data_IF_693951856877
#
_entry.id   IF_693951856877
#
_cell.length_a   1.000
_cell.length_b   1.000
_cell.length_c   1.000
_cell.angle_alpha   90.00
_cell.angle_beta   90.00
_cell.angle_gamma   90.00
#
_symmetry.space_group_name_H-M   'P 1'
#
loop_
_entity.id
_entity.type
_entity.pdbx_description
1 polymer ?
#
# COMPACT_ATOMS: atom_id res chain seq x y z
N UNK A 1 -13.39 -5.14 -3.01
CA UNK A 1 -12.59 -5.95 -2.81
C UNK A 1 -13.90 -7.48 -2.54
N UNK A 2 -13.62 -8.25 -3.27
CA UNK A 2 -14.24 -9.65 -2.76
C UNK A 2 -13.81 -11.14 -3.26
N UNK A 3 -12.37 -10.85 -2.74
CA UNK A 3 -11.43 -11.84 -3.30
C UNK A 3 -11.83 -12.62 -1.71
N UNK A 4 -11.97 -14.21 -1.95
CA UNK A 4 -11.83 -14.94 -0.55
C UNK A 4 -13.38 -14.86 0.24
N UNK A 5 -14.06 -13.85 -0.39
CA UNK A 5 -15.37 -13.93 0.49
C UNK A 5 -16.13 -14.88 0.52
N UNK A 6 -16.52 -16.15 0.05
CA UNK A 6 -17.09 -17.04 -0.09
C UNK A 6 -16.66 -18.08 0.58
N UNK A 7 -15.37 -18.15 0.56
CA UNK A 7 -14.58 -19.22 1.60
C UNK A 7 -14.41 -18.61 3.14
N UNK A 8 -14.79 -17.78 2.91
CA UNK A 8 -14.61 -16.57 4.42
C UNK A 8 -16.17 -17.34 4.68
N UNK A 9 -16.91 -17.19 4.53
CA UNK A 9 -18.49 -16.98 4.84
C UNK A 9 -19.05 -18.19 4.53
N UNK A 10 -18.34 -19.74 3.89
CA UNK A 10 -18.88 -20.63 4.26
C UNK A 10 -17.91 -21.00 5.72
N UNK A 11 -16.97 -21.02 5.70
CA UNK A 11 -16.55 -21.20 7.11
C UNK A 11 -16.74 -20.91 8.61
N UNK A 12 -17.34 -19.21 7.87
CA UNK A 12 -18.48 -18.60 9.29
C UNK A 12 -19.92 -19.16 9.18
N UNK A 13 -20.28 -19.55 8.43
CA UNK A 13 -21.68 -20.80 8.70
C UNK A 13 -21.44 -21.90 9.13
N UNK A 14 -19.92 -22.76 8.67
CA UNK A 14 -19.80 -23.91 9.37
C UNK A 14 -19.67 -23.91 10.96
N UNK A 15 -18.91 -22.34 11.24
CA UNK A 15 -18.85 -22.32 12.99
C UNK A 15 -20.13 -21.78 13.10
N UNK A 16 -21.37 -22.09 12.33
CA UNK A 16 -22.92 -21.37 13.23
C UNK A 16 -22.94 -20.00 13.26
N UNK A 17 -22.08 -19.08 12.26
CA UNK A 17 -22.80 -17.83 11.96
C UNK A 17 -24.01 -17.74 11.32
N UNK A 18 -24.82 -16.98 11.39
CA UNK A 18 -25.90 -16.36 10.06
C UNK A 18 -25.44 -15.14 9.52
N UNK A 19 -25.12 -15.22 7.91
CA UNK A 19 -24.38 -14.09 7.25
C UNK A 19 -25.85 -12.95 6.99
N UNK A 20 -25.14 -11.93 7.32
CA UNK A 20 -25.96 -10.72 6.75
C UNK A 20 -25.03 -10.04 6.22
N UNK A 21 -25.68 -9.61 4.76
CA UNK A 21 -25.15 -8.38 3.44
C UNK A 21 -26.18 -7.86 2.76
N UNK A 22 -25.90 -7.04 1.98
CA UNK A 22 -25.95 -6.02 0.94
C UNK A 22 -25.76 -6.54 0.00
N UNK A 23 -26.37 -5.98 -1.64
CA UNK A 23 -26.28 -5.50 -2.57
C UNK A 23 -25.22 -7.01 -3.30
N UNK A 24 -24.46 -6.85 -4.23
CA UNK A 24 -23.57 -7.37 -5.37
C UNK A 24 -22.97 -8.68 -4.07
N UNK A 25 -22.49 -8.23 -2.94
CA UNK A 25 -21.92 -9.25 -1.73
C UNK A 25 -23.01 -10.75 -1.77
N UNK A 26 -24.49 -9.95 -1.09
CA UNK A 26 -25.58 -11.07 -0.73
C UNK A 26 -25.79 -11.67 -1.96
N UNK A 27 -25.63 -11.38 -3.57
CA UNK A 27 -26.17 -12.06 -4.72
C UNK A 27 -24.87 -13.23 -4.63
N UNK A 28 -23.87 -12.89 -4.60
CA UNK A 28 -22.74 -13.53 -4.84
C UNK A 28 -22.45 -14.87 -3.87
N UNK A 29 -23.29 -14.51 -2.29
CA UNK A 29 -22.76 -15.92 -1.68
C UNK A 29 -24.12 -16.68 -1.81
N UNK A 30 -25.08 -16.22 -2.06
CA UNK A 30 -26.47 -16.89 -2.53
C UNK A 30 -26.43 -17.64 -3.48
N UNK A 31 -25.37 -17.00 -4.73
CA UNK A 31 -25.31 -17.75 -5.84
C UNK A 31 -24.40 -19.09 -5.47
N UNK A 32 -23.50 -18.80 -4.79
CA UNK A 32 -22.60 -20.02 -3.98
C UNK A 32 -22.97 -21.12 -2.97
N UNK A 33 -24.37 -20.89 -3.06
CA UNK A 33 -25.27 -21.71 -2.27
C UNK A 33 -25.85 -21.42 -0.64
N UNK A 34 -24.99 -20.41 -0.54
CA UNK A 34 -25.13 -19.90 1.33
C UNK A 34 -26.41 -19.00 1.44
N UNK A 35 -26.59 -19.53 2.96
CA UNK A 35 -28.15 -18.65 3.57
C UNK A 35 -27.39 -17.26 3.80
N UNK A 36 -28.12 -16.57 3.37
CA UNK A 36 -28.13 -15.09 3.65
C UNK A 36 -29.16 -14.25 3.70
N UNK A 37 -29.28 -13.60 5.16
CA UNK A 37 -30.10 -12.92 5.19
C UNK A 37 -29.95 -11.24 4.72
N UNK A 38 -30.89 -10.75 3.99
CA UNK A 38 -30.59 -9.20 3.58
C UNK A 38 -30.28 -7.96 4.66
N UNK A 39 -29.96 -7.06 4.41
CA UNK A 39 -29.69 -6.24 6.10
C UNK A 39 -31.13 -5.47 5.39
N UNK A 40 -31.64 -4.58 4.17
CA UNK A 40 -33.12 -4.94 4.22
C UNK A 40 -34.24 -5.24 4.71
N UNK A 41 -34.37 -6.96 5.31
CA UNK A 41 -35.16 -7.75 6.17
C UNK A 41 -34.90 -7.55 7.36
N UNK A 42 -33.54 -7.52 8.22
CA UNK A 42 -33.22 -6.85 9.23
C UNK A 42 -33.71 -5.22 9.78
N UNK A 43 -33.61 -4.62 8.84
CA UNK A 43 -33.64 -3.12 9.54
C UNK A 43 -35.55 -2.10 8.73
N UNK A 44 -35.63 -3.48 8.47
CA UNK A 44 -37.50 -2.89 7.49
C UNK A 44 -37.50 -2.37 6.82
N UNK A 45 -36.06 -1.79 6.37
CA UNK A 45 -36.54 -0.44 5.96
C UNK A 45 -35.97 -0.96 4.39
N UNK A 46 -36.40 -0.16 2.88
CA UNK A 46 -35.27 -0.19 1.89
C UNK A 46 -33.99 0.31 1.85
N UNK A 47 -33.60 0.06 0.63
CA UNK A 47 -32.42 1.00 0.54
C UNK A 47 -32.94 2.15 -0.07
N UNK A 48 -32.32 2.98 -0.43
CA UNK A 48 -32.70 4.47 -1.11
C UNK A 48 -31.64 5.08 -1.47
N UNK A 49 -31.69 5.84 -2.38
CA UNK A 49 -31.36 6.93 -2.67
C UNK A 49 -30.00 6.17 -3.69
N UNK A 50 -30.47 4.93 -4.39
CA UNK A 50 -29.44 4.10 -5.25
C UNK A 50 -28.24 3.74 -4.29
N UNK A 51 -28.96 2.84 -2.72
CA UNK A 51 -27.94 2.43 -1.90
C UNK A 51 -26.97 3.43 -1.32
N UNK A 52 -26.99 4.62 -1.53
CA UNK A 52 -26.56 5.44 -0.83
C UNK A 52 -26.91 5.56 0.91
N UNK A 53 -27.70 4.91 1.80
CA UNK A 53 -28.31 4.65 2.61
C UNK A 53 -28.61 3.01 2.37
N UNK A 54 -27.98 2.28 3.30
CA UNK A 54 -28.75 0.72 3.43
C UNK A 54 -28.11 0.27 4.33
N UNK A 55 -27.33 0.50 5.04
CA UNK A 55 -26.32 0.39 6.34
C UNK A 55 -26.52 1.10 7.53
N UNK A 56 -26.88 2.59 7.72
CA UNK A 56 -26.74 3.28 8.08
C UNK A 56 -28.48 3.32 9.00
N UNK A 57 -28.50 2.45 9.72
CA UNK A 57 -29.47 2.07 10.40
C UNK A 57 -29.34 1.56 12.09
N UNK A 58 -29.96 1.79 13.10
CA UNK A 58 -30.23 1.12 14.71
C UNK A 58 -29.87 -0.16 14.52
N UNK A 59 -30.80 -0.80 13.88
CA UNK A 59 -30.63 -2.20 13.89
C UNK A 59 -29.45 -3.02 13.14
N UNK A 60 -28.25 -2.06 12.76
CA UNK A 60 -27.10 -2.76 12.41
C UNK A 60 -26.26 -2.23 13.26
N UNK A 61 -26.20 -0.45 13.36
CA UNK A 61 -25.18 -0.13 14.44
C UNK A 61 -24.91 -0.33 16.16
N UNK A 62 -26.27 -0.69 16.22
CA UNK A 62 -26.85 -0.61 17.50
C UNK A 62 -26.28 -2.05 18.19
N UNK A 63 -25.98 -3.42 17.33
CA UNK A 63 -25.20 -4.69 17.40
C UNK A 63 -23.40 -4.29 17.27
N UNK A 64 -23.33 -3.45 16.69
CA UNK A 64 -21.84 -3.40 16.71
C UNK A 64 -21.22 -2.50 17.69
N UNK A 65 -22.18 -1.91 18.07
CA UNK A 65 -21.80 -1.04 19.29
C UNK A 65 -22.39 -1.74 20.77
N UNK A 66 -23.13 -2.49 20.80
CA UNK A 66 -23.43 -2.60 22.15
C UNK A 66 -22.08 -3.74 22.94
N UNK A 67 -21.66 -2.79 24.41
CA UNK A 67 -21.32 -3.61 25.47
C UNK A 67 -21.34 -4.92 26.12
N UNK A 68 -21.50 -5.61 25.17
CA UNK A 68 -21.83 -7.41 25.45
C UNK A 68 -21.90 -7.52 27.23
N UNK A 69 -20.57 -7.30 27.40
CA UNK A 69 -20.31 -7.11 28.59
C UNK A 69 -21.17 -6.29 29.94
N UNK A 70 -21.78 -5.63 29.62
CA UNK A 70 -22.82 -4.77 30.45
C UNK A 70 -24.10 -5.08 30.17
N UNK A 71 -24.82 -5.57 31.30
CA UNK A 71 -26.39 -6.34 31.22
C UNK A 71 -27.16 -5.17 30.70
N UNK A 72 -26.92 -3.96 30.58
CA UNK A 72 -28.12 -3.12 30.58
C UNK A 72 -28.16 -3.20 28.86
N UNK A 73 -26.86 -3.11 27.92
CA UNK A 73 -26.93 -3.05 26.91
C UNK A 73 -27.48 -4.49 25.90
N UNK A 74 -27.07 -5.58 26.59
CA UNK A 74 -27.52 -6.91 26.57
C UNK A 74 -28.89 -6.97 26.61
N UNK A 75 -29.47 -6.34 27.94
CA UNK A 75 -30.63 -5.97 27.33
C UNK A 75 -31.67 -5.79 26.63
N UNK A 76 -31.36 -4.22 26.07
CA UNK A 76 -31.47 -3.51 25.32
C UNK A 76 -31.62 -4.30 24.09
N UNK A 77 -30.34 -4.67 23.55
CA UNK A 77 -30.38 -5.79 22.21
C UNK A 77 -31.28 -6.54 22.15
N UNK A 78 -32.06 -7.06 23.13
CA UNK A 78 -32.86 -8.39 23.26
C UNK A 78 -34.42 -7.80 23.44
N UNK A 79 -34.37 -6.39 23.77
CA UNK A 79 -35.36 -6.15 24.13
C UNK A 79 -36.27 -5.03 22.71
N UNK A 80 -35.10 -5.07 21.84
CA UNK A 80 -35.13 -4.36 20.50
C UNK A 80 -35.38 -5.60 19.38
N UNK A 81 -35.39 -6.53 19.65
CA UNK A 81 -34.88 -8.01 19.00
C UNK A 81 -33.85 -7.88 17.80
N UNK A 82 -32.70 -7.38 18.33
CA UNK A 82 -31.53 -7.26 18.08
C UNK A 82 -30.62 -8.44 18.02
N UNK A 83 -29.87 -9.16 17.02
CA UNK A 83 -29.46 -10.62 17.62
C UNK A 83 -27.82 -9.32 16.89
N UNK A 84 -26.88 -9.48 18.07
CA UNK A 84 -25.50 -9.16 18.47
C UNK A 84 -24.81 -9.84 17.06
N UNK A 85 -24.19 -8.60 16.39
CA UNK A 85 -22.79 -8.96 14.88
C UNK A 85 -21.50 -9.00 15.89
N UNK A 86 -20.87 -9.93 15.61
CA UNK A 86 -19.78 -10.31 16.28
C UNK A 86 -18.53 -10.55 15.03
N UNK A 87 -18.94 -10.79 13.75
CA UNK A 87 -17.59 -10.60 12.94
C UNK A 87 -18.33 -9.73 11.90
N UNK A 88 -17.20 -8.22 11.40
CA UNK A 88 -17.71 -7.81 10.21
C UNK A 88 -16.26 -7.99 9.33
N UNK A 89 -16.43 -8.34 7.63
CA UNK A 89 -16.28 -8.35 7.07
C UNK A 89 -16.38 -6.84 6.04
N UNK A 90 -15.15 -6.18 5.71
CA UNK A 90 -16.14 -4.97 5.17
C UNK A 90 -14.31 -4.09 4.21
N UNK A 91 -14.62 -3.75 3.19
CA UNK A 91 -13.74 -3.54 1.84
C UNK A 91 -14.58 -2.44 1.82
N UNK A 92 -13.55 -1.19 1.84
CA UNK A 92 -14.14 0.45 1.14
C UNK A 92 -14.26 -0.20 -0.29
N UNK A 93 -14.70 1.26 -0.89
CA UNK A 93 -14.75 1.18 -2.41
C UNK A 93 -13.08 1.81 -2.94
N UNK A 94 -12.85 1.19 -3.65
CA UNK A 94 -11.75 1.48 -4.14
C UNK A 94 -11.36 3.24 -4.58
N UNK A 95 -11.33 4.03 -4.11
CA UNK A 95 -11.50 5.34 -4.12
C UNK A 95 -9.98 5.78 -4.93
N UNK A 96 -9.04 5.30 -4.32
CA UNK A 96 -7.64 5.84 -4.90
C UNK A 96 -7.81 5.18 -6.37
N UNK A 97 -7.90 4.17 -6.64
CA UNK A 97 -7.58 3.47 -7.99
C UNK A 97 -9.01 4.37 -9.12
N UNK A 98 -10.17 4.60 -8.70
CA UNK A 98 -11.47 5.68 -9.05
C UNK A 98 -10.77 6.95 -9.29
N UNK A 99 -9.83 7.81 -8.89
CA UNK A 99 -8.97 8.63 -8.90
C UNK A 99 -8.10 8.57 -10.20
N UNK A 100 -7.66 7.31 -9.61
CA UNK A 100 -6.18 7.20 -10.98
C UNK A 100 -6.70 7.10 -12.05
N UNK A 101 -8.15 6.94 -13.06
CA UNK A 101 -8.63 6.51 -13.70
C UNK A 101 -8.02 7.43 -15.14
N UNK A 102 -7.65 6.91 -16.41
CA UNK A 102 -7.78 7.46 -17.51
C UNK A 102 -8.35 7.26 -18.51
N UNK A 103 -9.06 8.03 -19.07
CA UNK A 103 -9.13 9.28 -18.80
C UNK A 103 -9.75 9.96 -17.51
N UNK A 104 -9.59 10.58 -16.54
CA UNK A 104 -10.29 10.59 -15.16
C UNK A 104 -11.11 10.97 -15.38
N UNK A 105 -12.26 10.31 -14.03
CA UNK A 105 -13.63 10.42 -13.75
C UNK A 105 -14.18 12.06 -14.01
N UNK A 106 -15.65 12.42 -14.05
CA UNK A 106 -15.86 13.41 -13.72
C UNK A 106 -16.12 13.48 -12.71
N UNK A 107 -16.62 14.48 -11.86
CA UNK A 107 -16.87 15.07 -10.25
C UNK A 107 -17.94 14.18 -10.04
N UNK A 108 -19.01 14.12 -10.52
CA UNK A 108 -20.19 13.20 -9.91
C UNK A 108 -19.94 11.85 -9.77
N UNK A 109 -19.39 11.31 -11.01
CA UNK A 109 -18.87 9.97 -10.84
C UNK A 109 -18.06 9.66 -10.01
N UNK A 110 -16.91 10.55 -9.69
CA UNK A 110 -16.27 10.50 -8.66
C UNK A 110 -16.62 10.35 -7.05
N UNK A 111 -17.35 11.24 -6.87
CA UNK A 111 -18.25 11.35 -5.78
C UNK A 111 -19.03 10.28 -5.33
N UNK A 112 -19.77 9.59 -6.61
CA UNK A 112 -20.03 8.32 -6.08
C UNK A 112 -19.38 7.20 -5.56
N UNK A 113 -18.01 7.47 -5.76
CA UNK A 113 -16.54 6.17 -5.31
C UNK A 113 -16.82 6.59 -3.85
N UNK A 114 -16.98 7.33 -2.97
CA UNK A 114 -17.07 7.93 -1.54
C UNK A 114 -17.98 7.28 -0.70
N UNK A 115 -17.45 6.14 -0.06
CA UNK A 115 -17.95 5.37 1.06
C UNK A 115 -18.46 5.78 2.21
N UNK A 116 -19.50 5.95 2.51
CA UNK A 116 -20.35 6.28 3.88
C UNK A 116 -20.59 5.04 4.66
N UNK A 117 -21.04 4.37 4.14
CA UNK A 117 -21.83 3.06 5.07
C UNK A 117 -20.64 2.43 4.95
N UNK A 118 -19.81 1.87 4.60
CA UNK A 118 -18.28 0.91 4.91
C UNK A 118 -17.65 1.64 6.12
N UNK A 119 -17.27 3.13 5.75
CA UNK A 119 -16.36 3.84 7.16
C UNK A 119 -17.12 3.85 8.14
N UNK A 120 -18.26 4.00 8.18
CA UNK A 120 -19.09 3.81 9.48
C UNK A 120 -19.18 2.29 10.09
N UNK A 121 -19.72 1.49 9.74
CA UNK A 121 -19.37 0.04 9.78
C UNK A 121 -18.12 -0.13 10.16
N UNK A 122 -16.76 -0.22 9.63
CA UNK A 122 -15.48 -0.46 9.84
C UNK A 122 -15.08 0.35 11.15
N UNK A 123 -15.61 1.70 11.59
CA UNK A 123 -15.41 2.42 12.49
C UNK A 123 -16.20 2.03 13.94
N UNK A 124 -17.56 1.61 13.78
CA UNK A 124 -18.28 1.54 14.83
C UNK A 124 -17.86 -0.31 15.17
N UNK A 125 -17.29 -1.29 14.29
CA UNK A 125 -16.76 -2.14 14.39
C UNK A 125 -15.17 -2.51 15.41
N UNK A 126 -14.11 -1.30 14.87
CA UNK A 126 -12.86 -1.51 15.59
C UNK A 126 -13.23 -0.75 16.98
N UNK A 127 -14.08 0.00 17.04
CA UNK A 127 -14.21 0.69 18.25
C UNK A 127 -14.79 0.30 19.52
N UNK A 128 -15.86 -1.05 19.21
CA UNK A 128 -16.12 -1.92 19.56
C UNK A 128 -15.19 -3.52 19.63
N UNK A 129 -13.89 -3.47 19.48
CA UNK A 129 -13.28 -4.61 18.62
C UNK A 129 -13.19 -5.68 20.36
N UNK A 130 -13.26 -5.16 21.22
CA UNK A 130 -13.80 -6.58 22.57
C UNK A 130 -14.68 -7.16 22.32
N UNK A 131 -15.97 -6.97 21.54
CA UNK A 131 -17.06 -7.68 21.04
C UNK A 131 -17.61 -8.03 20.13
N UNK A 132 -16.39 -7.52 18.84
CA UNK A 132 -16.67 -7.20 17.34
C UNK A 132 -15.31 -7.90 16.54
N UNK A 133 -14.89 -8.59 15.95
CA UNK A 133 -13.76 -8.97 14.91
C UNK A 133 -14.21 -8.39 13.67
N UNK A 134 -13.16 -7.05 13.32
CA UNK A 134 -13.61 -6.69 11.60
C UNK A 134 -12.46 -6.95 11.12
N UNK A 135 -12.60 -7.12 9.84
CA UNK A 135 -11.73 -7.56 8.37
C UNK A 135 -11.73 -6.79 7.47
N UNK A 136 -10.47 -6.19 7.36
CA UNK A 136 -11.12 -5.05 6.26
C UNK A 136 -10.00 -5.07 4.96
N UNK A 137 -9.39 -6.29 5.30
CA UNK A 137 -8.38 -7.46 4.14
C UNK A 137 -8.57 -8.45 4.15
N UNK A 138 -9.06 -8.99 2.67
CA UNK A 138 -9.19 -10.18 2.75
C UNK A 138 -7.93 -11.33 3.28
N UNK A 139 -6.54 -10.81 3.30
CA UNK A 139 -5.75 -11.26 3.77
C UNK A 139 -5.92 -12.19 5.47
N UNK A 140 -6.62 -11.43 5.94
CA UNK A 140 -6.69 -11.47 7.70
C UNK A 140 -8.15 -12.52 7.77
N UNK A 141 -8.83 -12.95 6.46
CA UNK A 141 -9.87 -13.88 6.55
C UNK A 141 -9.59 -14.94 7.13
N UNK A 142 -8.41 -16.10 6.90
CA UNK A 142 -7.93 -16.84 8.04
C UNK A 142 -7.38 -17.25 9.16
N UNK A 143 -7.05 -15.96 9.27
CA UNK A 143 -6.56 -15.45 10.63
C UNK A 143 -7.80 -15.76 11.43
N UNK A 144 -9.38 -14.97 11.17
CA UNK A 144 -10.00 -14.66 11.79
C UNK A 144 -11.11 -16.01 12.27
N UNK A 145 -10.92 -16.63 10.51
CA UNK A 145 -11.72 -18.41 11.15
C UNK A 145 -11.08 -18.79 12.45
N UNK A 146 -9.09 -19.32 12.28
CA UNK A 146 -8.74 -19.81 13.08
C UNK A 146 -8.53 -18.69 14.62
N UNK A 147 -8.83 -18.07 14.35
CA UNK A 147 -8.87 -17.35 15.99
C UNK A 147 -10.23 -18.07 16.37
N UNK A 148 -11.15 -17.81 15.17
CA UNK A 148 -13.24 -18.47 16.13
C UNK A 148 -13.18 -20.05 16.16
N UNK A 149 -12.22 -20.50 15.37
CA UNK A 149 -11.98 -22.32 15.84
C UNK A 149 -11.37 -22.61 17.10
N UNK A 150 -10.32 -21.65 17.30
CA UNK A 150 -9.59 -22.02 19.08
C UNK A 150 -10.41 -21.49 20.07
N UNK A 151 -11.48 -20.75 19.98
CA UNK A 151 -12.26 -20.22 21.07
C UNK A 151 -13.69 -21.00 20.92
N UNK A 152 -13.89 -21.44 22.09
CA UNK A 152 -14.92 -22.02 22.33
C UNK A 152 -16.52 -21.08 22.18
N UNK A 153 -15.87 -19.99 22.34
CA UNK A 153 -17.28 -18.93 22.20
C UNK A 153 -16.30 -17.34 21.39
N UNK A 154 -16.98 -16.75 20.65
CA UNK A 154 -16.58 -15.47 19.94
C UNK A 154 -16.09 -14.46 20.86
N UNK A 155 -16.78 -14.36 21.96
CA UNK A 155 -16.18 -13.14 22.84
C UNK A 155 -15.06 -13.92 23.77
N UNK A 156 -14.32 -14.98 23.70
CA UNK A 156 -12.85 -15.78 24.19
C UNK A 156 -11.80 -15.78 22.98
N UNK A 157 -12.12 -15.00 21.74
CA UNK A 157 -10.78 -14.86 20.69
C UNK A 157 -9.98 -13.82 21.56
N UNK A 158 -8.83 -14.23 21.47
CA UNK A 158 -7.85 -13.75 22.42
C UNK A 158 -7.66 -11.88 22.09
N UNK A 159 -7.61 -11.25 22.93
CA UNK A 159 -7.65 -9.56 22.84
C UNK A 159 -6.34 -8.99 21.76
N UNK A 160 -5.65 -9.17 21.61
CA UNK A 160 -4.06 -9.42 20.95
C UNK A 160 -4.86 -8.96 19.54
N UNK A 161 -5.58 -10.49 18.90
CA UNK A 161 -6.00 -10.36 17.74
C UNK A 161 -7.27 -9.70 17.24
N UNK A 162 -7.91 -9.43 18.07
CA UNK A 162 -9.10 -8.34 18.27
C UNK A 162 -8.56 -6.82 18.28
N UNK A 163 -7.23 -6.34 18.88
CA UNK A 163 -7.04 -5.11 19.08
C UNK A 163 -5.94 -5.04 17.48
N UNK A 164 -5.06 -6.04 16.96
CA UNK A 164 -4.63 -6.03 16.00
C UNK A 164 -5.61 -5.80 14.64
N UNK A 165 -6.69 -6.44 14.45
CA UNK A 165 -7.72 -6.01 13.46
C UNK A 165 -8.44 -4.40 13.52
N UNK A 166 -8.50 -3.96 14.69
CA UNK A 166 -9.37 -2.91 14.94
C UNK A 166 -8.08 -2.06 14.87
N UNK A 167 -6.61 -2.21 14.85
CA UNK A 167 -5.80 -1.32 14.37
C UNK A 167 -5.81 -0.71 13.36
N UNK A 168 -5.77 -2.02 12.23
CA UNK A 168 -5.70 -2.10 11.01
C UNK A 168 -6.95 -1.41 10.16
N UNK A 169 -8.21 -1.78 10.65
CA UNK A 169 -9.55 -0.78 10.34
C UNK A 169 -9.68 0.36 10.62
N UNK A 170 -8.84 1.18 12.08
CA UNK A 170 -8.50 2.65 11.50
C UNK A 170 -8.09 2.93 10.86
N UNK A 171 -6.86 2.42 10.90
CA UNK A 171 -5.61 2.85 9.59
C UNK A 171 -6.39 2.62 8.31
N UNK A 172 -6.69 2.39 7.70
CA UNK A 172 -7.33 1.65 6.49
C UNK A 172 -8.48 2.84 6.44
N UNK A 173 -9.51 3.14 7.42
CA UNK A 173 -10.19 4.54 7.23
C UNK A 173 -9.28 5.51 7.11
N UNK A 174 -8.06 6.08 7.70
CA UNK A 174 -7.89 6.65 7.48
C UNK A 174 -6.52 7.22 6.23
N UNK A 175 -6.19 6.26 6.00
CA UNK A 175 -5.93 6.03 4.58
C UNK A 175 -7.02 6.65 3.51
N UNK A 176 -8.17 6.14 3.75
CA UNK A 176 -8.92 6.27 2.75
C UNK A 176 -9.39 7.83 3.01
N UNK A 177 -9.49 8.41 4.11
CA UNK A 177 -9.90 10.03 3.81
C UNK A 177 -8.65 10.64 3.21
N UNK A 178 -7.77 10.02 3.57
CA UNK A 178 -6.23 10.91 3.20
C UNK A 178 -6.78 11.20 1.72
N UNK A 179 -6.75 10.29 0.86
CA UNK A 179 -6.87 9.87 -0.63
C UNK A 179 -7.98 10.49 -1.10
N UNK A 180 -9.40 10.62 -0.36
CA UNK A 180 -9.84 11.58 -1.01
C UNK A 180 -9.91 12.65 -0.43
N UNK A 181 -9.25 13.24 0.13
CA UNK A 181 -8.91 14.87 0.67
C UNK A 181 -7.76 15.21 -0.11
N UNK A 182 -6.70 14.53 -0.30
CA UNK A 182 -5.77 15.19 -1.84
C UNK A 182 -6.30 15.25 -2.86
N UNK A 183 -7.17 14.05 -3.47
CA UNK A 183 -7.79 14.34 -4.88
C UNK A 183 -9.01 14.98 -4.92
N UNK A 184 -9.94 15.87 -3.64
CA UNK A 184 -10.52 16.87 -3.63
C UNK A 184 -9.48 18.00 -3.71
N UNK A 185 -8.58 18.05 -2.94
CA UNK A 185 -7.62 19.35 -2.49
C UNK A 185 -7.52 19.71 -4.52
N UNK A 186 -7.04 18.41 -5.28
CA UNK A 186 -6.04 18.80 -6.44
C UNK A 186 -6.97 19.27 -7.63
N UNK A 187 -8.41 18.41 -7.52
CA UNK A 187 -9.85 19.37 -7.75
C UNK A 187 -10.33 20.75 -7.61
N UNK A 188 -10.51 21.09 -6.48
CA UNK A 188 -10.76 21.78 -5.71
C UNK A 188 -9.81 23.40 -6.35
N UNK A 189 -8.72 22.92 -5.56
CA UNK A 189 -7.70 24.04 -5.69
C UNK A 189 -6.93 24.32 -6.78
N UNK A 190 -6.59 23.20 -7.56
CA UNK A 190 -5.42 22.45 -8.46
C UNK A 190 -4.48 21.89 -8.24
N UNK A 191 -3.44 21.80 -8.83
CA UNK A 191 -2.08 21.12 -8.96
C UNK A 191 -0.99 22.00 -8.79
N UNK A 192 -0.25 22.53 -7.30
CA UNK A 192 1.15 23.27 -7.38
C UNK A 192 1.92 23.30 -9.03
N UNK A 193 2.04 22.06 -9.67
CA UNK A 193 2.93 21.72 -10.20
C UNK A 193 2.61 22.73 -11.54
N UNK A 194 0.80 22.83 -12.01
CA UNK A 194 0.29 23.36 -12.85
C UNK A 194 0.29 24.60 -13.23
N UNK A 195 0.90 25.45 -12.06
CA UNK A 195 0.71 26.71 -12.10
C UNK A 195 2.08 27.41 -12.98
N UNK A 196 1.17 28.19 -13.76
CA UNK A 196 2.37 28.75 -14.56
C UNK A 196 3.33 30.59 -13.97
N UNK A 197 2.77 30.67 -13.11
CA UNK A 197 3.34 31.59 -12.30
C UNK A 197 3.69 31.46 -10.97
N UNK A 198 4.90 31.77 -9.91
CA UNK A 198 5.07 31.53 -8.37
C UNK A 198 3.90 32.02 -7.60
N UNK A 199 3.31 32.20 -8.03
CA UNK A 199 2.10 33.46 -7.42
C UNK A 199 0.95 32.06 -7.53
N UNK A 200 0.44 31.39 -8.54
CA UNK A 200 -0.28 30.56 -8.66
C UNK A 200 -0.12 29.34 -8.65
N UNK A 201 1.21 28.73 -8.23
CA UNK A 201 1.67 27.71 -7.96
C UNK A 201 1.61 28.18 -6.09
N UNK A 202 2.06 28.88 -5.57
CA UNK A 202 1.90 29.53 -4.12
C UNK A 202 0.57 29.30 -3.66
N UNK A 203 -0.59 29.64 -4.29
CA UNK A 203 -1.55 29.83 -4.18
C UNK A 203 -2.59 28.35 -3.56
N UNK A 204 -1.99 27.27 -4.58
CA UNK A 204 -2.14 25.76 -4.74
C UNK A 204 -1.67 25.21 -3.73
N UNK A 205 -1.00 26.03 -2.81
CA UNK A 205 0.27 25.07 -1.99
C UNK A 205 -1.15 24.36 -0.74
N UNK A 206 -1.49 23.78 -0.61
CA UNK A 206 -2.38 22.74 0.39
C UNK A 206 -2.02 23.54 2.09
N UNK A 207 -3.00 24.08 2.99
CA UNK A 207 -3.03 24.41 4.18
C UNK A 207 -2.58 23.32 5.27
N UNK A 208 -2.40 22.12 4.69
CA UNK A 208 -2.20 20.82 5.63
C UNK A 208 -2.25 19.83 4.44
N UNK A 209 -0.87 19.04 4.58
CA UNK A 209 -0.47 18.28 4.34
C UNK A 209 -0.94 16.82 5.01
N UNK A 210 -1.29 15.87 4.31
CA UNK A 210 -2.00 14.76 4.93
C UNK A 210 -1.58 13.26 4.16
N UNK A 211 -0.90 12.51 5.10
CA UNK A 211 0.24 11.15 4.17
C UNK A 211 -0.35 9.94 4.48
N UNK A 212 -0.19 9.34 3.91
CA UNK A 212 -0.73 7.96 4.81
C UNK A 212 -0.01 7.22 4.27
N UNK A 213 1.16 6.30 4.74
CA UNK A 213 2.03 5.33 4.27
C UNK A 213 1.99 4.06 5.51
N UNK A 214 2.00 2.83 4.32
CA UNK A 214 2.43 1.32 4.87
C UNK A 214 3.89 0.95 5.05
N UNK A 215 4.30 -0.15 6.21
CA UNK A 215 5.13 -0.63 5.79
C UNK A 215 5.31 -1.86 4.93
N UNK A 216 6.42 -1.55 4.15
CA UNK A 216 6.98 -2.82 3.32
C UNK A 216 8.67 -3.66 3.75
N UNK A 217 8.96 -3.30 4.27
CA UNK A 217 10.01 -3.50 4.92
C UNK A 217 10.80 -3.21 5.83
N UNK A 218 11.61 -3.81 6.82
CA UNK A 218 12.33 -3.66 8.20
C UNK A 218 13.57 -3.84 7.58
N UNK A 219 14.22 -2.12 7.86
CA UNK A 219 16.07 -1.94 7.57
C UNK A 219 16.52 -2.75 8.68
N UNK A 220 17.88 -3.28 8.46
CA UNK A 220 18.98 -3.87 9.33
C UNK A 220 19.33 -2.74 9.99
N UNK A 221 19.29 -1.68 9.99
CA UNK A 221 19.36 -0.40 11.00
C UNK A 221 19.20 1.15 10.62
N UNK A 222 19.29 2.00 11.24
CA UNK A 222 18.93 3.29 10.71
C UNK A 222 20.27 4.03 9.50
N UNK A 223 20.10 5.22 10.12
CA UNK A 223 21.50 6.25 9.56
C UNK A 223 23.23 5.94 9.87
N UNK A 224 22.80 5.34 11.65
CA UNK A 224 23.30 4.75 12.41
C UNK A 224 23.27 3.59 12.86
N UNK A 225 23.92 2.39 13.41
CA UNK A 225 23.78 1.38 13.50
C UNK A 225 23.05 0.66 14.84
N UNK A 226 22.60 1.50 15.81
CA UNK A 226 21.78 1.78 16.56
C UNK A 226 20.28 2.00 16.63
N UNK A 227 20.17 2.75 15.53
CA UNK A 227 18.66 3.14 14.77
C UNK A 227 17.91 2.27 14.46
N UNK A 228 16.59 1.95 14.57
CA UNK A 228 15.83 0.99 14.10
C UNK A 228 15.08 1.76 12.62
N UNK A 229 14.97 1.29 11.41
CA UNK A 229 14.53 1.89 10.05
C UNK A 229 14.08 1.15 9.84
N UNK A 230 12.83 1.73 8.46
CA UNK A 230 11.70 0.66 7.76
C UNK A 230 11.07 1.39 6.57
N UNK A 231 11.28 0.65 5.57
CA UNK A 231 10.97 1.42 4.29
C UNK A 231 9.47 1.28 4.48
N UNK A 232 8.95 2.47 4.26
CA UNK A 232 7.25 2.77 3.30
C UNK A 232 7.48 2.99 2.25
N UNK A 233 5.77 2.61 1.74
CA UNK A 233 5.05 3.26 0.56
C UNK A 233 3.60 3.67 1.04
N UNK A 234 3.75 4.79 0.45
CA UNK A 234 2.63 5.38 0.06
C UNK A 234 1.29 4.68 -0.07
N UNK A 235 0.00 4.75 0.53
CA UNK A 235 -1.03 4.13 0.20
C UNK A 235 -1.35 4.12 -1.31
N UNK A 236 -1.61 5.49 -1.68
CA UNK A 236 -2.15 6.01 -2.98
C UNK A 236 -0.65 5.36 -3.98
N UNK A 237 0.14 5.06 -3.30
CA UNK A 237 1.12 4.54 -4.79
C UNK A 237 0.65 4.27 -6.17
N UNK A 238 0.82 4.66 -7.32
CA UNK A 238 0.07 4.33 -8.43
C UNK A 238 0.96 2.63 -8.84
N UNK A 239 0.05 1.68 -9.02
CA UNK A 239 0.67 0.46 -9.43
C UNK A 239 1.31 0.66 -11.24
N UNK A 240 2.44 -0.17 -10.67
CA UNK A 240 3.58 0.12 -11.86
C UNK A 240 4.15 1.13 -11.82
N UNK A 241 4.27 2.04 -10.84
CA UNK A 241 5.21 3.20 -10.96
C UNK A 241 6.48 2.65 -10.35
N UNK A 242 7.84 2.45 -11.51
CA UNK A 242 8.86 2.09 -11.14
C UNK A 242 9.90 3.38 -10.03
N UNK A 243 9.61 2.53 -8.56
CA UNK A 243 10.26 3.26 -7.62
C UNK A 243 11.27 2.43 -6.76
N UNK A 244 12.11 2.67 -5.64
CA UNK A 244 13.09 2.17 -5.15
C UNK A 244 12.54 1.31 -4.14
N UNK A 245 11.37 1.13 -3.70
CA UNK A 245 10.69 0.97 -3.15
C UNK A 245 9.65 -0.45 -3.76
N UNK A 246 9.43 -0.33 -4.57
CA UNK A 246 8.95 -1.43 -5.95
C UNK A 246 10.05 -1.95 -6.87
N UNK A 247 10.93 -1.30 -6.81
CA UNK A 247 12.33 -2.09 -7.41
C UNK A 247 12.58 -3.61 -6.96
N UNK A 248 12.86 -4.39 -8.33
CA UNK A 248 12.68 -5.91 -8.02
C UNK A 248 14.36 -6.01 -7.36
N UNK A 249 15.04 -6.53 -6.56
CA UNK A 249 16.10 -6.77 -5.83
C UNK A 249 16.47 -8.19 -6.34
N UNK A 250 17.57 -8.06 -7.40
CA UNK A 250 17.94 -9.53 -8.50
C UNK A 250 18.83 -10.20 -7.43
N UNK A 251 19.70 -9.49 -6.49
CA UNK A 251 21.03 -10.59 -5.85
C UNK A 251 21.08 -9.33 -5.20
N UNK A 252 22.60 -10.08 -4.00
CA UNK A 252 22.76 -9.08 -2.83
C UNK A 252 22.26 -9.23 -1.42
N UNK A 253 22.90 -8.66 -1.02
CA UNK A 253 22.43 -8.19 0.89
C UNK A 253 21.22 -7.65 0.81
N UNK A 254 20.68 -7.93 2.16
CA UNK A 254 19.38 -6.77 2.30
C UNK A 254 19.95 -5.56 2.45
N UNK A 255 19.74 -4.62 1.78
CA UNK A 255 19.78 -3.07 1.88
C UNK A 255 19.69 -2.45 3.06
N UNK A 256 20.58 -1.31 3.20
CA UNK A 256 20.44 -0.75 5.08
C UNK A 256 19.68 0.97 4.39
N UNK A 257 19.52 1.51 5.77
CA UNK A 257 19.17 3.07 5.02
C UNK A 257 19.96 3.85 4.49
N UNK A 258 21.03 3.80 4.72
CA UNK A 258 22.29 4.12 3.78
C UNK A 258 21.74 4.06 2.15
N UNK A 259 21.99 2.92 2.41
CA UNK A 259 21.79 2.19 1.08
C UNK A 259 20.87 2.97 0.20
N UNK A 260 19.47 3.29 1.00
CA UNK A 260 18.29 3.55 0.29
C UNK A 260 18.30 5.21 0.02
N UNK A 261 19.11 5.59 0.92
CA UNK A 261 19.43 7.39 1.02
C UNK A 261 19.99 7.21 -0.41
N UNK A 262 21.42 6.64 -0.11
CA UNK A 262 22.19 7.11 -1.45
C UNK A 262 21.83 6.90 -2.94
N UNK A 263 20.55 5.54 -2.74
CA UNK A 263 20.58 5.00 -3.68
C UNK A 263 18.85 5.87 -4.74
N UNK A 264 18.33 6.59 -3.76
CA UNK A 264 17.39 7.53 -4.24
C UNK A 264 18.35 9.11 -4.80
N UNK A 265 19.25 9.23 -3.96
CA UNK A 265 20.00 10.46 -4.28
C UNK A 265 20.69 10.34 -6.15
N UNK A 266 20.97 8.32 -6.31
CA UNK A 266 21.68 8.38 -8.08
C UNK A 266 20.64 8.03 -8.47
N UNK A 267 19.12 7.78 -8.07
CA UNK A 267 18.05 7.39 -9.51
C UNK A 267 17.45 8.95 -9.67
N UNK A 268 17.74 9.82 -8.76
CA UNK A 268 16.78 11.06 -9.15
C UNK A 268 17.82 12.01 -10.18
N UNK A 269 19.54 11.77 -9.77
CA UNK A 269 20.39 12.42 -10.35
C UNK A 269 20.43 11.65 -11.91
N UNK A 270 20.28 10.43 -12.21
CA UNK A 270 20.44 9.89 -13.19
C UNK A 270 19.04 9.78 -14.04
N UNK A 271 18.22 9.90 -13.68
CA UNK A 271 16.80 10.27 -14.24
C UNK A 271 16.74 11.92 -14.97
N UNK A 272 17.30 13.05 -14.07
CA UNK A 272 17.42 14.67 -14.44
C UNK A 272 18.74 14.63 -15.63
N UNK A 273 19.66 13.51 -16.30
CA UNK A 273 20.16 13.56 -17.22
C UNK A 273 19.61 12.88 -18.06
N UNK A 274 18.57 14.29 -18.48
CA UNK A 274 18.03 13.99 -20.08
C UNK A 274 18.56 13.47 -21.13
N UNK A 275 18.35 12.38 -22.09
CA UNK A 275 19.45 11.91 -22.93
C UNK A 275 18.44 12.45 -24.45
N UNK A 276 17.42 12.58 -24.17
CA UNK A 276 16.48 13.53 -25.55
C UNK A 276 17.44 14.92 -25.82
N UNK A 277 17.56 15.78 -24.72
CA UNK A 277 18.61 16.87 -24.96
C UNK A 277 19.95 16.57 -25.33
N UNK A 278 20.79 14.67 -25.56
CA UNK A 278 21.88 14.76 -26.15
C UNK A 278 21.82 13.34 -26.99
N UNK A 279 21.19 13.15 -27.92
CA UNK A 279 21.04 12.57 -28.88
C UNK A 279 22.33 11.45 -29.30
N UNK A 280 23.40 11.78 -29.64
CA UNK A 280 24.72 11.84 -29.08
C UNK A 280 25.22 10.76 -28.29
N UNK A 281 24.84 11.01 -27.37
CA UNK A 281 25.32 10.51 -25.84
C UNK A 281 23.70 10.00 -24.72
N UNK A 282 23.57 8.94 -25.82
CA UNK A 282 22.40 8.36 -24.95
C UNK A 282 22.02 7.43 -23.70
N UNK A 283 23.34 7.35 -23.55
CA UNK A 283 23.86 6.60 -22.44
C UNK A 283 24.29 7.28 -20.93
N UNK A 284 23.18 7.01 -20.01
CA UNK A 284 23.67 7.60 -18.60
C UNK A 284 24.57 7.01 -17.78
N UNK A 285 25.53 7.69 -16.68
CA UNK A 285 25.85 6.72 -15.76
C UNK A 285 25.95 7.61 -14.22
N UNK A 286 25.91 7.72 -13.47
CA UNK A 286 25.96 7.61 -12.03
C UNK A 286 26.19 7.20 -11.18
N UNK A 287 27.41 7.41 -10.18
CA UNK A 287 28.41 7.15 -9.37
C UNK A 287 27.69 8.13 -7.59
N UNK A 288 27.29 7.75 -6.87
CA UNK A 288 26.99 8.53 -5.84
C UNK A 288 27.16 7.88 -4.31
N UNK A 289 27.64 8.51 -3.15
CA UNK A 289 28.33 8.42 -2.11
C UNK A 289 27.99 9.29 -0.78
N UNK A 290 27.56 8.56 -0.12
CA UNK A 290 27.15 9.59 1.36
C UNK A 290 26.19 10.83 0.23
N UNK A 291 25.34 10.23 -0.23
CA UNK A 291 24.41 11.02 -0.84
C UNK A 291 24.90 12.40 -1.82
N UNK A 292 26.14 12.41 -2.51
CA UNK A 292 26.58 12.88 -3.22
C UNK A 292 27.68 12.76 -4.17
N UNK A 293 27.45 13.01 -5.66
CA UNK A 293 27.88 12.72 -6.97
C UNK A 293 29.34 12.49 -6.82
N UNK A 294 30.04 11.33 -6.68
CA UNK A 294 31.59 11.10 -7.08
C UNK A 294 31.94 11.39 -8.80
N UNK A 295 30.70 10.94 -9.46
CA UNK A 295 30.68 11.14 -10.60
C UNK A 295 29.42 11.10 -11.55
N UNK A 296 29.32 11.62 -12.37
CA UNK A 296 27.94 11.72 -13.11
C UNK A 296 28.71 11.58 -15.06
N UNK A 297 28.08 11.07 -16.18
CA UNK A 297 28.38 11.10 -17.46
C UNK A 297 27.28 10.54 -18.14
N UNK A 298 27.78 11.36 -19.23
CA UNK A 298 26.45 10.55 -20.78
C UNK A 298 28.01 10.42 -21.59
N UNK A 299 27.57 9.36 -22.48
CA UNK A 299 28.44 8.55 -23.15
C UNK A 299 27.89 8.03 -24.37
N UNK A 300 28.57 7.82 -25.63
CA UNK A 300 28.06 7.41 -26.52
C UNK A 300 27.72 5.79 -26.90
N UNK A 301 28.64 5.29 -25.62
CA UNK A 301 28.40 3.78 -24.96
C UNK A 301 28.11 3.62 -23.51
N UNK A 302 27.15 2.79 -23.20
CA UNK A 302 26.86 2.72 -21.52
C UNK A 302 28.03 2.43 -20.59
N UNK A 303 29.72 1.62 -21.35
CA UNK A 303 30.77 1.65 -20.82
C UNK A 303 31.65 3.10 -21.12
N UNK A 304 31.36 4.27 -22.08
CA UNK A 304 31.97 4.94 -21.72
C UNK A 304 31.48 5.71 -21.18
N UNK A 305 30.00 5.80 -20.59
CA UNK A 305 29.62 6.62 -19.34
C UNK A 305 29.79 6.09 -18.46
N UNK A 306 29.88 4.92 -18.09
CA UNK A 306 30.47 4.29 -16.43
C UNK A 306 31.93 5.23 -16.54
N UNK A 307 32.75 4.69 -17.70
CA UNK A 307 34.54 5.24 -17.55
C UNK A 307 34.60 6.66 -17.27
N UNK A 308 33.91 7.62 -17.45
CA UNK A 308 33.81 9.30 -17.37
C UNK A 308 32.94 9.58 -16.38
N UNK A 309 32.07 8.82 -15.48
CA UNK A 309 31.76 9.46 -14.70
C UNK A 309 32.90 8.80 -13.37
N UNK A 310 33.27 7.21 -13.89
CA UNK A 310 34.96 7.31 -12.64
C UNK A 310 35.95 8.01 -12.62
N UNK A 311 35.98 8.25 -13.71
CA UNK A 311 37.04 9.34 -13.87
C UNK A 311 37.05 10.82 -13.29
N UNK A 312 36.22 10.85 -12.64
CA UNK A 312 35.82 12.25 -12.12
C UNK A 312 36.48 12.33 -10.83
N UNK A 313 35.79 11.25 -9.80
CA UNK A 313 36.62 10.80 -8.56
C UNK A 313 36.75 9.08 -8.13
N UNK A 314 37.50 9.23 -9.11
CA UNK A 314 37.66 7.06 -9.03
C UNK A 314 38.09 6.74 -7.31
N UNK A 315 38.78 7.63 -6.50
CA UNK A 315 38.72 7.05 -5.25
C UNK A 315 37.67 7.07 -4.20
N UNK A 316 36.63 8.17 -4.23
CA UNK A 316 35.28 8.34 -3.81
C UNK A 316 34.56 7.43 -4.67
N UNK A 317 34.42 6.86 -5.79
CA UNK A 317 34.03 5.63 -6.01
C UNK A 317 33.78 4.09 -5.37
N UNK A 318 34.57 4.35 -5.04
CA UNK A 318 34.48 2.47 -4.23
C UNK A 318 33.89 2.35 -3.29
N UNK A 319 32.96 1.49 -3.15
CA UNK A 319 31.70 1.47 -2.27
C UNK A 319 30.70 2.27 -1.97
N UNK A 320 30.32 2.60 -3.85
CA UNK A 320 29.51 3.62 -4.05
C UNK A 320 28.37 3.18 -4.53
N UNK A 321 27.27 3.25 -4.79
CA UNK A 321 26.04 3.59 -5.52
C UNK A 321 26.26 3.55 -7.00
N UNK A 322 26.09 2.94 -8.26
CA UNK A 322 25.93 3.16 -9.46
C UNK A 322 24.40 2.84 -9.87
N UNK A 323 23.89 4.09 -10.80
CA UNK A 323 22.86 3.88 -11.74
C UNK A 323 23.00 4.65 -13.09
N UNK A 324 22.49 3.27 -13.97
CA UNK A 324 22.31 3.31 -15.79
C UNK A 324 21.22 3.91 -16.01
N UNK A 325 20.99 4.03 -16.85
CA UNK A 325 19.18 4.98 -17.81
C UNK A 325 18.99 3.86 -18.35
N UNK A 326 19.92 2.86 -18.92
CA UNK A 326 19.45 1.74 -19.35
C UNK A 326 19.32 0.12 -18.99
N UNK A 327 19.10 -1.02 -19.76
CA UNK A 327 19.93 -2.04 -19.60
C UNK A 327 21.34 -2.03 -19.73
N UNK A 328 21.81 -2.79 -18.03
CA UNK A 328 23.27 -3.35 -18.31
C UNK A 328 23.47 -4.14 -18.95
N UNK A 329 24.62 -3.90 -19.95
CA UNK A 329 25.16 -5.00 -21.13
C UNK A 329 26.31 -5.44 -20.24
N UNK A 330 27.03 -6.86 -20.64
CA UNK A 330 28.18 -7.57 -20.65
C UNK A 330 29.25 -7.04 -20.62
N UNK A 331 29.56 -6.21 -21.37
CA UNK A 331 30.55 -5.30 -21.35
C UNK A 331 31.00 -3.81 -20.45
N UNK A 332 30.07 -3.22 -19.89
CA UNK A 332 29.56 -2.06 -18.67
C UNK A 332 29.78 -2.69 -17.29
N UNK A 333 29.06 -3.90 -17.34
CA UNK A 333 29.50 -5.00 -16.35
C UNK A 333 30.72 -5.26 -15.82
N UNK A 334 31.53 -5.68 -16.92
CA UNK A 334 32.63 -6.64 -16.90
C UNK A 334 34.05 -5.27 -16.77
N UNK A 335 33.40 -3.86 -16.85
CA UNK A 335 34.03 -2.50 -16.72
C UNK A 335 33.94 -2.28 -14.94
N UNK A 336 33.04 -2.62 -14.75
CA UNK A 336 32.34 -2.15 -13.02
C UNK A 336 33.04 -3.30 -12.01
N UNK A 337 33.42 -4.48 -12.67
CA UNK A 337 33.89 -5.23 -12.25
C UNK A 337 34.80 -5.48 -11.39
N UNK A 338 35.72 -4.65 -11.47
CA UNK A 338 36.97 -3.98 -11.02
C UNK A 338 36.87 -2.88 -9.39
N UNK A 339 35.61 -2.34 -9.56
CA UNK A 339 35.42 -1.46 -8.71
C UNK A 339 33.96 -2.16 -7.55
N UNK A 340 34.43 -2.17 -6.04
CA UNK A 340 33.34 -2.44 -5.10
C UNK A 340 32.51 -1.62 -5.41
N UNK A 341 31.18 -1.96 -5.50
CA UNK A 341 29.69 -1.52 -5.58
C UNK A 341 29.09 -1.79 -4.47
N UNK A 342 28.46 -1.22 -3.89
CA UNK A 342 27.47 -1.80 -2.90
C UNK A 342 25.96 -2.02 -3.76
N UNK A 343 25.50 -0.90 -4.18
CA UNK A 343 24.21 -1.18 -5.04
C UNK A 343 24.14 -0.78 -6.67
N UNK A 344 24.24 -1.61 -7.80
CA UNK A 344 23.90 -1.15 -8.75
C UNK A 344 22.42 -1.02 -9.37
N UNK A 345 22.18 -0.34 -9.79
CA UNK A 345 20.67 0.16 -10.07
C UNK A 345 20.32 0.27 -12.12
N UNK A 346 19.93 -0.39 -12.52
CA UNK A 346 19.16 -0.28 -13.96
C UNK A 346 17.65 -0.47 -14.15
N UNK A 347 17.12 -0.44 -15.31
CA UNK A 347 15.64 -0.52 -15.76
C UNK A 347 15.86 -2.29 -15.77
N UNK A 348 16.68 -2.50 -15.85
CA UNK A 348 16.82 -4.25 -16.10
C UNK A 348 18.84 -4.93 -16.32
N UNK A 349 18.93 -6.00 -16.25
CA UNK A 349 20.47 -6.56 -16.89
C UNK A 349 20.06 -7.86 -17.93
N UNK A 350 20.91 -7.92 -18.47
CA UNK A 350 21.13 -8.94 -19.32
C UNK A 350 20.96 -10.03 -18.73
N UNK A 351 20.48 -11.01 -19.56
CA UNK A 351 19.87 -12.54 -18.76
C UNK A 351 21.72 -13.50 -18.41
N UNK A 352 22.57 -12.92 -19.46
CA UNK A 352 24.30 -13.55 -18.73
C UNK A 352 24.68 -12.96 -17.67
N UNK A 353 24.48 -11.69 -17.24
CA UNK A 353 24.69 -10.83 -16.33
C UNK A 353 24.16 -11.22 -14.55
N UNK A 354 23.24 -11.83 -14.87
CA UNK A 354 22.22 -12.17 -13.93
C UNK A 354 22.62 -13.46 -13.42
N UNK A 355 22.95 -14.40 -14.67
CA UNK A 355 23.57 -15.95 -13.97
C UNK A 355 25.06 -15.85 -13.23
N UNK A 356 25.69 -15.33 -14.13
CA UNK A 356 27.07 -14.88 -13.76
C UNK A 356 26.96 -14.39 -12.42
N UNK A 357 26.37 -13.50 -12.22
CA UNK A 357 26.52 -12.59 -10.93
C UNK A 357 26.06 -14.01 -9.75
N UNK A 358 24.52 -14.59 -9.86
CA UNK A 358 24.38 -15.53 -9.00
C UNK A 358 25.26 -17.00 -8.66
N UNK A 359 26.07 -17.08 -9.97
CA UNK A 359 27.10 -17.91 -9.42
C UNK A 359 28.37 -17.05 -8.84
N UNK A 360 28.55 -16.09 -9.18
CA UNK A 360 29.33 -15.85 -8.06
C UNK A 360 29.50 -15.50 -6.26
N UNK A 361 28.41 -15.29 -5.91
CA UNK A 361 27.71 -15.43 -4.55
C UNK A 361 27.66 -16.38 -4.09
N UNK A 362 27.57 -17.73 -4.69
CA UNK A 362 27.90 -19.14 -4.58
C UNK A 362 29.20 -19.24 -3.59
N UNK A 363 30.34 -18.84 -4.23
CA UNK A 363 31.81 -18.97 -3.95
C UNK A 363 32.03 -17.84 -3.21
N UNK A 364 31.41 -16.52 -2.59
CA UNK A 364 31.63 -15.62 -1.78
C UNK A 364 31.22 -16.49 0.06
N UNK A 365 30.41 -17.35 -0.40
CA UNK A 365 29.76 -17.93 1.28
C UNK A 365 30.51 -19.17 1.30
N UNK A 366 31.44 -19.45 0.41
CA UNK A 366 32.55 -20.76 1.12
C UNK A 366 33.84 -20.51 1.85
#
# INVERSE_FOLDING_TARGET
DKTGIVEFATALTDLGFELLSTGGTARMLKNAGLAVTLVSEVTQHPEIFDGRVKSLHPAIHGPLLARLHQEADATELGRLGYAPIRVVACTLYPFGDAAATTPPLDDDDLLEMIDIGGPTMVRASAKNHRHVLIATNPGRYQDVVEALRAADDPADVALEIRQSLALEAFEHTAAYDVAIAQELHRRVVGDPALGSTMEEQRDRLPQSVLEASHQVDALRYGENGHQAAALYVDHDAPEGHTTLVTARVEGGKAMSYNNYSDADATLRLCRSLSTDEWPSTPHACVIVKHNNPCGAALGETQREAFEMALASDPESAFGSIICFNEIVQVETAEAVGGLFVEVMMAPGYTDCLLYTSRAHETKRNL
#
